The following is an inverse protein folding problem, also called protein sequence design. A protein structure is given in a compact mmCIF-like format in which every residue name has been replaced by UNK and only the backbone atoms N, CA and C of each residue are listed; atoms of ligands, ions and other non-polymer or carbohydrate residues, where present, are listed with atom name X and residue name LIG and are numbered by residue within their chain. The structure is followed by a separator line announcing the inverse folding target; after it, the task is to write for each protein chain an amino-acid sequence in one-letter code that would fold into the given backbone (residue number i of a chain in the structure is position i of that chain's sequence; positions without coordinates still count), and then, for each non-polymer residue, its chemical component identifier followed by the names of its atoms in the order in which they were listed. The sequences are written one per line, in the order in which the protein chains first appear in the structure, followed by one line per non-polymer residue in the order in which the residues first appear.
data_IF_849928561448
#
_entry.id   IF_849928561448
#
_cell.length_a   1.000
_cell.length_b   1.000
_cell.length_c   1.000
_cell.angle_alpha   90.00
_cell.angle_beta   90.00
_cell.angle_gamma   90.00
#
_symmetry.space_group_name_H-M   'P 1'
#
loop_
_entity.id
_entity.type
_entity.pdbx_description
1 polymer ?
#
# COMPACT_ATOMS: atom_id res chain seq x y z
N UNK A 1 -48.09 -19.48 -7.36
CA UNK A 1 -46.94 -19.82 -8.31
C UNK A 1 -46.61 -18.66 -8.16
N UNK A 2 -47.15 -17.47 -8.91
CA UNK A 2 -45.91 -16.45 -9.99
C UNK A 2 -45.37 -15.58 -8.56
N UNK A 3 -46.28 -15.11 -6.89
CA UNK A 3 -45.72 -14.67 -6.44
C UNK A 3 -43.98 -15.69 -5.83
N UNK A 4 -43.82 -16.33 -5.83
CA UNK A 4 -43.00 -17.27 -5.36
C UNK A 4 -41.79 -16.97 -6.58
N UNK A 5 -42.32 -16.79 -7.92
CA UNK A 5 -41.43 -17.34 -8.86
C UNK A 5 -40.66 -15.71 -8.94
N UNK A 6 -40.85 -14.77 -8.50
CA UNK A 6 -40.69 -13.24 -8.42
C UNK A 6 -39.54 -13.38 -7.36
N UNK A 7 -39.71 -13.68 -6.30
CA UNK A 7 -39.00 -13.91 -4.96
C UNK A 7 -37.72 -14.58 -5.37
N UNK A 8 -37.66 -15.57 -6.55
CA UNK A 8 -36.63 -16.16 -6.68
C UNK A 8 -35.68 -15.55 -8.18
N UNK A 9 -36.38 -14.45 -8.04
CA UNK A 9 -35.65 -13.73 -9.21
C UNK A 9 -34.73 -12.57 -8.62
N UNK A 10 -35.62 -11.90 -7.93
CA UNK A 10 -34.58 -11.00 -6.65
C UNK A 10 -33.68 -11.77 -6.14
N UNK A 11 -33.34 -12.64 -5.75
CA UNK A 11 -32.27 -13.43 -4.84
C UNK A 11 -31.29 -13.53 -6.47
N UNK A 12 -31.42 -13.90 -7.43
CA UNK A 12 -30.40 -13.78 -9.08
C UNK A 12 -29.90 -12.68 -8.69
N UNK A 13 -29.96 -11.63 -8.61
CA UNK A 13 -29.40 -10.17 -8.53
C UNK A 13 -28.47 -10.10 -7.79
N UNK A 14 -28.29 -10.58 -6.62
CA UNK A 14 -27.30 -10.11 -5.56
C UNK A 14 -26.01 -11.16 -5.36
N UNK A 15 -25.28 -11.54 -7.03
CA UNK A 15 -24.66 -12.60 -6.72
C UNK A 15 -23.35 -12.12 -7.84
N UNK A 16 -23.01 -10.98 -7.67
CA UNK A 16 -22.07 -10.62 -8.35
C UNK A 16 -21.01 -9.64 -8.27
N UNK A 17 -20.70 -9.38 -6.36
CA UNK A 17 -19.58 -8.99 -5.86
C UNK A 17 -18.44 -10.16 -6.53
N UNK A 18 -17.83 -9.03 -6.98
CA UNK A 18 -16.69 -9.93 -8.01
C UNK A 18 -15.46 -9.64 -6.71
N UNK A 19 -14.72 -10.90 -6.48
CA UNK A 19 -13.57 -10.45 -5.61
C UNK A 19 -12.59 -9.54 -5.39
N UNK A 20 -12.67 -8.82 -6.81
CA UNK A 20 -11.75 -7.57 -7.52
C UNK A 20 -12.27 -6.46 -6.70
N UNK A 21 -13.42 -6.41 -6.22
CA UNK A 21 -14.57 -5.62 -5.62
C UNK A 21 -14.36 -5.52 -4.23
N UNK A 22 -14.07 -6.42 -3.34
CA UNK A 22 -14.03 -6.66 -2.54
C UNK A 22 -12.24 -6.45 -1.90
N UNK A 23 -11.48 -6.70 -2.56
CA UNK A 23 -10.05 -6.36 -2.41
C UNK A 23 -10.13 -4.42 -2.14
N UNK A 24 -10.76 -4.06 -3.15
CA UNK A 24 -10.69 -2.76 -3.50
C UNK A 24 -11.51 -1.40 -2.21
N UNK A 25 -12.59 -2.21 -1.77
CA UNK A 25 -13.34 -2.07 -0.78
C UNK A 25 -12.39 -1.79 0.59
N UNK A 26 -11.79 -2.82 0.79
CA UNK A 26 -10.74 -3.24 1.78
C UNK A 26 -9.48 -2.38 1.66
N UNK A 27 -9.09 -1.72 0.50
CA UNK A 27 -7.96 -0.83 0.74
C UNK A 27 -8.84 0.64 1.22
N UNK A 28 -9.64 0.98 0.23
CA UNK A 28 -10.51 2.50 0.33
C UNK A 28 -11.12 2.76 2.45
N UNK A 29 -11.79 1.40 2.54
CA UNK A 29 -12.22 1.63 4.34
C UNK A 29 -11.06 1.69 5.16
N UNK A 30 -10.03 0.72 4.88
CA UNK A 30 -9.15 1.04 5.75
C UNK A 30 -8.28 1.99 5.33
N UNK A 31 -8.09 2.84 4.01
CA UNK A 31 -7.39 4.19 3.84
C UNK A 31 -8.57 5.35 4.67
N UNK A 32 -9.85 4.93 4.57
CA UNK A 32 -10.58 5.90 5.01
C UNK A 32 -10.75 5.97 6.81
N UNK A 33 -10.16 4.82 7.08
CA UNK A 33 -10.39 4.26 8.37
C UNK A 33 -8.99 5.34 9.14
N UNK A 34 -7.95 5.06 8.54
CA UNK A 34 -6.31 5.46 8.60
C UNK A 34 -6.28 6.92 8.38
N UNK A 35 -7.01 7.37 7.94
CA UNK A 35 -6.82 9.01 7.79
C UNK A 35 -7.91 9.59 8.65
N UNK A 36 -9.00 9.03 9.20
CA UNK A 36 -9.82 9.51 10.55
C UNK A 36 -9.44 9.49 11.91
N UNK A 37 -8.54 8.41 11.83
CA UNK A 37 -7.96 8.17 13.41
C UNK A 37 -6.49 7.25 13.60
N UNK A 38 -6.16 7.32 12.76
CA UNK A 38 -4.21 7.21 12.65
C UNK A 38 -3.75 8.77 13.51
N UNK A 39 -3.77 8.71 14.85
CA UNK A 39 -3.23 10.04 15.86
C UNK A 39 -2.62 9.51 16.47
N UNK A 40 -1.09 10.00 16.90
CA UNK A 40 -0.42 9.53 17.94
C UNK A 40 -0.18 10.96 18.23
N UNK A 41 -0.31 10.70 20.20
CA UNK A 41 -0.14 12.43 20.62
C UNK A 41 1.76 12.82 20.45
N UNK A 42 0.96 14.30 20.22
CA UNK A 42 2.66 15.01 20.03
C UNK A 42 3.36 14.83 18.55
N UNK A 43 2.80 13.59 17.73
CA UNK A 43 3.01 13.95 16.51
C UNK A 43 1.78 14.16 15.43
N UNK A 44 2.35 15.01 14.36
CA UNK A 44 1.84 15.47 13.34
C UNK A 44 1.07 14.42 12.41
N UNK A 45 -0.26 14.70 12.11
CA UNK A 45 -0.94 13.80 11.66
C UNK A 45 -0.47 13.25 10.44
N UNK A 46 -1.00 12.43 9.52
CA UNK A 46 -1.19 12.13 7.94
C UNK A 46 -1.80 12.84 7.16
N UNK A 47 -1.31 13.67 6.45
CA UNK A 47 -1.96 14.19 5.44
C UNK A 47 -2.32 13.43 3.89
N UNK A 48 -1.49 12.93 3.53
CA UNK A 48 -1.50 11.44 2.47
C UNK A 48 -1.25 10.37 2.86
N UNK A 49 -1.89 9.26 2.33
CA UNK A 49 -1.69 7.61 2.53
C UNK A 49 -1.60 6.88 0.95
N UNK A 50 -0.94 6.06 0.71
CA UNK A 50 -0.59 5.19 -0.65
C UNK A 50 -0.70 3.73 -0.37
N UNK A 51 -1.55 3.26 -1.08
CA UNK A 51 -1.85 1.67 -0.86
C UNK A 51 -1.18 1.04 -2.50
N UNK A 52 -0.17 0.25 -2.54
CA UNK A 52 0.01 -0.49 -3.39
C UNK A 52 -0.42 -1.98 -2.90
N UNK A 53 -0.99 -2.90 -3.90
CA UNK A 53 -1.11 -4.29 -4.03
C UNK A 53 -0.40 -4.88 -5.64
N UNK A 54 0.16 -5.31 -5.71
CA UNK A 54 0.80 -6.08 -6.71
C UNK A 54 0.65 -7.53 -6.94
N UNK A 55 0.49 -7.92 -7.80
CA UNK A 55 0.25 -9.50 -7.98
C UNK A 55 1.30 -9.79 -9.08
N UNK A 56 2.28 -10.62 -8.48
CA UNK A 56 2.97 -10.98 -10.26
C UNK A 56 2.94 -12.57 -9.61
N UNK A 57 3.86 -12.77 -10.97
CA UNK A 57 3.41 -14.19 -10.89
C UNK A 57 5.11 -14.57 -11.93
N UNK A 58 5.50 -15.36 -11.46
CA UNK A 58 7.54 -15.72 -11.51
C UNK A 58 7.62 -17.04 -12.29
N UNK A 59 7.55 -16.96 -13.44
CA UNK A 59 7.77 -18.59 -14.17
C UNK A 59 9.29 -18.48 -14.46
N UNK A 60 9.89 -19.64 -13.84
CA UNK A 60 10.92 -19.98 -13.94
C UNK A 60 11.35 -21.37 -14.73
N UNK A 61 12.34 -21.64 -15.98
CA UNK A 61 12.33 -22.54 -16.83
C UNK A 61 13.53 -22.79 -17.00
N UNK A 62 14.15 -23.76 -16.12
CA UNK A 62 15.03 -24.62 -16.45
C UNK A 62 15.88 -25.64 -17.48
N UNK A 63 16.87 -25.66 -18.51
CA UNK A 63 16.88 -26.78 -19.53
C UNK A 63 18.35 -27.07 -19.99
N UNK A 64 18.41 -28.15 -19.97
CA UNK A 64 20.11 -28.78 -19.60
C UNK A 64 19.83 -29.84 -21.35
N UNK A 65 20.84 -29.52 -22.17
CA UNK A 65 20.98 -30.51 -23.15
C UNK A 65 19.93 -30.61 -24.26
N UNK A 66 18.42 -29.65 -23.98
CA UNK A 66 17.11 -29.29 -24.52
C UNK A 66 16.30 -30.22 -24.20
N UNK A 67 16.92 -30.18 -22.86
CA UNK A 67 16.04 -30.96 -21.87
C UNK A 67 15.68 -29.96 -21.04
N UNK A 68 13.82 -29.95 -20.85
CA UNK A 68 13.38 -29.08 -19.31
C UNK A 68 13.73 -30.19 -18.04
N UNK A 69 14.37 -29.66 -16.81
CA UNK A 69 14.81 -29.99 -16.03
C UNK A 69 13.98 -29.61 -14.87
N UNK A 70 13.37 -28.50 -15.06
CA UNK A 70 12.83 -27.98 -13.87
C UNK A 70 11.38 -26.43 -14.24
N UNK A 71 10.50 -26.62 -13.91
CA UNK A 71 9.43 -25.77 -14.63
C UNK A 71 9.18 -24.92 -12.80
N UNK A 72 9.46 -23.72 -12.30
CA UNK A 72 8.67 -23.50 -11.14
C UNK A 72 7.86 -21.90 -11.13
N UNK A 73 6.82 -22.45 -10.68
CA UNK A 73 5.67 -21.09 -10.93
C UNK A 73 5.13 -20.42 -9.42
N UNK A 74 6.11 -19.72 -9.36
CA UNK A 74 5.59 -19.05 -8.17
C UNK A 74 5.08 -17.73 -8.32
N UNK A 75 3.85 -17.51 -7.59
CA UNK A 75 3.20 -16.51 -7.81
C UNK A 75 2.90 -15.59 -6.56
N UNK A 76 3.11 -14.42 -6.00
CA UNK A 76 3.48 -13.39 -5.15
C UNK A 76 2.55 -12.24 -5.30
N UNK A 77 2.22 -11.97 -3.59
CA UNK A 77 1.22 -10.78 -3.85
C UNK A 77 2.46 -9.92 -2.48
N UNK A 78 2.37 -8.38 -3.27
CA UNK A 78 3.62 -7.28 -2.15
C UNK A 78 2.50 -6.52 -2.10
N UNK A 79 2.95 -6.12 -0.74
CA UNK A 79 1.94 -4.66 -0.39
C UNK A 79 2.97 -3.54 0.01
N UNK A 80 2.64 -2.57 -0.64
CA UNK A 80 3.40 -1.15 0.06
C UNK A 80 2.60 -0.13 0.64
N UNK A 81 2.75 0.19 1.47
CA UNK A 81 2.20 1.56 1.97
C UNK A 81 3.04 2.78 2.03
N UNK A 82 2.99 3.89 1.99
CA UNK A 82 3.82 4.65 1.85
C UNK A 82 2.84 6.12 2.86
N UNK A 83 3.55 6.72 3.38
CA UNK A 83 2.22 7.57 4.29
C UNK A 83 3.72 8.93 4.55
N UNK A 84 2.49 10.09 3.91
CA UNK A 84 3.35 11.08 4.54
C UNK A 84 2.55 11.79 5.72
N UNK A 85 3.46 12.63 6.25
CA UNK A 85 3.28 13.56 7.52
C UNK A 85 3.58 15.24 7.40
N UNK A 86 3.03 15.86 7.91
CA UNK A 86 3.29 17.37 7.48
C UNK A 86 2.19 17.80 6.98
N UNK A 87 2.58 18.90 5.50
CA UNK A 87 1.80 19.14 4.49
C UNK A 87 2.63 18.94 2.96
N UNK A 88 2.15 19.61 1.84
CA UNK A 88 2.43 18.89 0.42
C UNK A 88 3.65 20.45 0.25
N UNK A 89 4.24 21.67 1.15
CA UNK A 89 4.73 22.40 1.18
C UNK A 89 6.46 21.66 2.31
N UNK A 90 6.01 20.96 2.91
CA UNK A 90 7.00 20.43 3.64
C UNK A 90 6.08 19.17 4.49
N UNK A 91 7.01 18.02 4.06
CA UNK A 91 6.72 16.33 4.45
C UNK A 91 8.16 16.00 5.29
N UNK A 92 8.14 14.50 5.35
CA UNK A 92 8.87 13.65 5.97
C UNK A 92 9.82 13.15 4.40
N UNK A 93 9.18 13.77 3.09
CA UNK A 93 10.12 13.32 1.93
C UNK A 93 11.55 14.32 1.75
N UNK A 94 12.42 13.73 0.63
CA UNK A 94 13.66 15.10 0.65
C UNK A 94 14.51 14.71 1.55
N UNK A 95 14.10 13.76 2.74
CA UNK A 95 15.47 14.02 3.94
C UNK A 95 15.84 12.18 4.46
N UNK A 96 17.63 12.45 4.15
CA UNK A 96 18.31 11.15 4.26
C UNK A 96 18.54 11.59 5.23
N UNK A 97 18.73 10.51 6.34
CA UNK A 97 18.54 10.41 7.46
C UNK A 97 20.17 9.49 7.75
N UNK A 98 21.02 10.01 7.30
CA UNK A 98 22.71 9.27 8.06
C UNK A 98 22.69 8.24 8.68
N UNK A 99 22.39 8.67 10.01
CA UNK A 99 22.52 7.94 11.39
C UNK A 99 21.70 6.76 11.71
N UNK A 100 20.53 6.53 10.68
CA UNK A 100 19.91 5.27 10.88
C UNK A 100 19.90 4.16 9.88
N UNK A 101 21.05 4.36 9.39
CA UNK A 101 21.69 3.03 8.13
C UNK A 101 23.11 2.82 8.77
N UNK A 102 24.12 3.39 9.51
CA UNK A 102 24.74 3.09 9.73
C UNK A 102 25.28 1.97 10.57
N UNK A 103 24.45 1.88 11.61
CA UNK A 103 24.28 0.36 12.50
C UNK A 103 23.42 -0.78 11.82
N UNK A 104 22.80 -0.78 10.82
CA UNK A 104 22.24 -2.02 10.44
C UNK A 104 20.64 -2.79 11.07
N UNK A 105 19.87 -1.55 11.78
CA UNK A 105 19.07 -1.78 12.33
C UNK A 105 17.81 -2.00 11.11
N UNK A 106 18.02 -3.27 10.69
CA UNK A 106 17.01 -4.01 9.42
C UNK A 106 15.53 -3.49 10.58
N UNK A 107 14.93 -2.42 10.22
CA UNK A 107 14.05 -2.21 11.08
C UNK A 107 12.78 -2.84 10.74
N UNK A 108 12.28 -4.16 11.65
CA UNK A 108 11.04 -4.77 11.12
C UNK A 108 9.70 -4.16 10.95
N UNK A 109 10.17 -2.62 10.90
CA UNK A 109 8.53 -1.75 10.36
C UNK A 109 9.10 -1.26 9.55
N UNK A 110 10.13 -1.39 8.20
CA UNK A 110 10.52 -1.59 6.50
C UNK A 110 10.03 -2.40 6.32
N UNK A 111 9.76 -3.94 6.96
CA UNK A 111 9.15 -5.10 6.96
C UNK A 111 7.55 -4.91 6.23
N UNK A 112 7.38 -4.14 7.64
CA UNK A 112 5.93 -4.24 7.62
C UNK A 112 5.35 -3.44 6.47
N UNK A 113 6.46 -2.00 6.26
CA UNK A 113 5.73 -1.41 4.64
C UNK A 113 5.64 -2.07 3.62
N UNK A 114 6.56 -2.87 3.42
CA UNK A 114 6.79 -3.16 1.68
C UNK A 114 7.34 -5.24 1.73
N UNK A 115 5.73 -5.46 2.21
CA UNK A 115 6.02 -7.39 2.45
C UNK A 115 5.32 -7.82 1.10
N UNK A 116 5.78 -8.98 1.42
CA UNK A 116 5.18 -9.97 0.90
C UNK A 116 3.62 -10.71 1.50
N UNK A 117 2.56 -10.67 1.07
CA UNK A 117 1.35 -11.58 1.85
C UNK A 117 0.60 -12.22 1.13
N UNK A 118 0.12 -13.14 1.80
CA UNK A 118 -0.63 -14.15 1.03
C UNK A 118 -1.24 -13.65 -0.36
N UNK A 119 -1.12 -14.79 -0.91
CA UNK A 119 -1.76 -14.59 -2.42
C UNK A 119 -3.30 -14.73 -2.04
N UNK A 120 -3.89 -15.61 -1.57
CA UNK A 120 -5.44 -15.17 -0.91
C UNK A 120 -6.16 -14.27 -0.16
N UNK A 121 -6.37 -13.20 -0.49
CA UNK A 121 -6.49 -12.57 0.13
C UNK A 121 -8.48 -12.31 0.60
N UNK A 122 -8.77 -12.06 1.55
CA UNK A 122 -10.15 -12.20 1.80
C UNK A 122 -10.31 -10.42 2.26
N UNK A 123 -11.59 -9.96 2.40
CA UNK A 123 -11.41 -8.35 2.90
C UNK A 123 -10.69 -8.17 4.15
N UNK A 124 -11.04 -9.25 4.92
CA UNK A 124 -10.73 -8.88 6.64
C UNK A 124 -9.40 -9.19 7.08
N UNK A 125 -8.44 -10.00 5.58
CA UNK A 125 -7.53 -10.20 6.07
C UNK A 125 -6.58 -9.03 5.19
N UNK A 126 -6.71 -8.94 4.04
CA UNK A 126 -6.05 -7.53 3.86
C UNK A 126 -6.37 -6.28 4.34
N UNK A 127 -7.51 -6.16 5.64
CA UNK A 127 -7.42 -4.86 6.32
C UNK A 127 -6.58 -5.06 6.87
N UNK A 128 -6.14 -6.17 7.88
CA UNK A 128 -5.41 -6.48 9.04
C UNK A 128 -4.32 -6.12 8.71
N UNK A 129 -3.69 -6.48 7.07
CA UNK A 129 -2.45 -6.60 6.48
C UNK A 129 -2.13 -4.70 6.23
N UNK A 130 -3.62 -4.20 5.78
CA UNK A 130 -3.08 -2.77 5.22
C UNK A 130 -3.05 -1.80 7.20
N UNK A 131 -3.91 -2.16 8.13
CA UNK A 131 -3.42 -1.82 9.28
C UNK A 131 -2.12 -1.57 9.82
N UNK A 132 -1.79 -2.74 9.64
CA UNK A 132 -0.30 -2.84 10.46
C UNK A 132 1.12 -2.34 9.36
N UNK A 133 0.91 -2.55 8.88
CA UNK A 133 1.34 -2.23 7.61
C UNK A 133 1.88 0.09 7.41
N UNK A 134 0.46 0.48 7.60
CA UNK A 134 0.30 2.14 7.91
C UNK A 134 0.70 2.03 9.32
N UNK A 135 0.12 1.57 10.04
CA UNK A 135 0.95 1.69 11.74
C UNK A 135 2.33 1.75 11.36
N UNK A 136 3.02 1.41 11.11
CA UNK A 136 4.43 1.29 11.00
C UNK A 136 4.93 2.23 9.52
N UNK A 137 4.23 2.31 9.18
CA UNK A 137 4.41 3.46 7.76
C UNK A 137 4.69 4.83 8.32
N UNK A 138 3.04 4.97 8.98
CA UNK A 138 3.14 6.47 9.76
C UNK A 138 4.18 6.76 11.12
N UNK A 139 4.72 6.01 11.98
CA UNK A 139 5.49 6.04 12.59
C UNK A 139 6.68 6.17 12.35
N UNK A 140 7.28 5.69 11.34
CA UNK A 140 8.35 5.92 10.44
C UNK A 140 8.12 7.57 9.66
N UNK A 141 7.75 7.66 9.06
CA UNK A 141 7.48 8.92 8.45
C UNK A 141 7.36 10.08 9.49
N UNK A 142 6.42 9.87 10.87
CA UNK A 142 6.52 10.71 11.43
C UNK A 142 8.06 11.02 12.66
N UNK A 143 8.74 10.40 12.39
CA UNK A 143 10.26 10.30 13.11
C UNK A 143 11.25 10.74 12.30
N UNK A 144 11.14 10.46 10.77
CA UNK A 144 11.75 11.29 9.69
C UNK A 144 11.43 12.26 9.98
N UNK A 145 9.62 13.19 9.86
CA UNK A 145 9.43 14.39 9.60
C UNK A 145 9.96 14.92 10.79
N UNK A 146 10.26 14.71 12.17
CA UNK A 146 10.82 14.60 13.40
C UNK A 146 11.74 15.51 13.29
N UNK A 147 13.25 14.75 12.99
CA UNK A 147 14.27 14.77 12.56
C UNK A 147 14.54 15.74 11.47
N UNK A 148 14.01 15.83 10.15
CA UNK A 148 13.56 16.71 9.61
C UNK A 148 13.35 17.88 9.91
N UNK A 149 12.55 18.72 10.64
CA UNK A 149 12.07 19.64 11.30
C UNK A 149 13.71 19.98 12.27
N UNK A 150 14.19 19.15 13.44
CA UNK A 150 14.76 19.66 14.29
C UNK A 150 15.88 19.92 13.14
N UNK A 151 16.73 19.02 12.39
CA UNK A 151 17.93 19.74 11.56
C UNK A 151 17.91 20.58 10.75
N UNK A 152 16.64 21.02 10.51
CA UNK A 152 16.47 22.46 10.08
C UNK A 152 16.31 23.63 10.71
N UNK A 153 15.91 23.40 11.56
CA UNK A 153 14.93 24.07 12.94
C UNK A 153 16.46 25.94 12.63
N UNK A 154 17.76 25.32 12.49
CA UNK A 154 18.69 26.18 12.40
C UNK A 154 19.14 26.89 11.18
N UNK A 155 18.83 26.46 10.43
CA UNK A 155 19.06 26.54 8.79
C UNK A 155 18.15 27.12 7.74
N UNK A 156 18.06 28.56 7.58
CA UNK A 156 17.29 29.05 6.42
C UNK A 156 17.27 28.28 4.90
N UNK A 157 15.91 27.99 4.71
CA UNK A 157 15.90 26.85 3.60
C UNK A 157 15.40 28.10 2.32
N UNK A 158 16.56 27.80 1.79
CA UNK A 158 16.81 28.66 0.13
C UNK A 158 15.93 28.17 -0.99
N UNK A 159 15.28 27.25 -0.79
CA UNK A 159 14.67 26.16 -1.58
C UNK A 159 13.22 26.42 -1.05
N UNK A 160 12.05 26.68 -1.83
CA UNK A 160 10.70 27.13 -2.18
C UNK A 160 9.84 26.03 -2.45
N UNK A 161 10.75 25.23 -2.93
CA UNK A 161 9.66 23.88 -3.98
C UNK A 161 9.02 23.03 -2.81
N UNK A 162 8.15 22.96 -3.08
CA UNK A 162 7.14 21.96 -2.55
C UNK A 162 7.83 20.35 -2.43
N UNK A 163 7.62 19.84 -0.92
CA UNK A 163 8.19 18.58 -1.26
C UNK A 163 7.20 17.39 -1.67
N UNK A 164 6.15 17.39 -1.99
CA UNK A 164 5.14 16.72 -2.56
C UNK A 164 3.99 17.59 -3.17
N UNK A 165 4.44 17.21 -4.81
CA UNK A 165 3.35 17.82 -5.53
C UNK A 165 1.70 17.58 -5.56
N UNK A 166 0.61 18.50 -5.39
CA UNK A 166 -0.69 18.22 -5.32
C UNK A 166 -1.04 18.04 -6.93
N UNK A 167 -1.24 16.35 -7.20
CA UNK A 167 -1.87 16.53 -8.50
C UNK A 167 -3.68 16.46 -8.32
N UNK A 168 -4.33 16.58 -9.44
CA UNK A 168 -5.75 16.29 -9.42
C UNK A 168 -5.94 14.96 -9.67
N UNK A 169 -6.77 14.18 -9.21
CA UNK A 169 -7.14 12.95 -8.80
C UNK A 169 -6.98 12.12 -9.81
N UNK A 170 -6.93 11.21 -10.25
CA UNK A 170 -6.95 10.43 -11.58
C UNK A 170 -7.19 8.88 -11.40
N UNK A 171 -8.05 8.51 -12.32
CA UNK A 171 -8.64 6.85 -12.29
C UNK A 171 -8.21 6.61 -13.67
N UNK A 172 -7.37 5.82 -13.76
CA UNK A 172 -7.49 4.62 -14.67
C UNK A 172 -7.29 3.05 -14.57
N UNK A 173 -8.71 2.42 -15.41
CA UNK A 173 -8.73 1.00 -14.97
C UNK A 173 -7.98 0.38 -16.50
N UNK A 174 -7.30 -0.53 -16.24
CA UNK A 174 -6.84 -1.39 -17.64
C UNK A 174 -8.00 -2.43 -16.99
N UNK A 175 -8.80 -2.97 -17.86
CA UNK A 175 -9.76 -4.15 -18.36
C UNK A 175 -8.97 -5.26 -19.15
N UNK A 176 -8.11 -4.38 -19.87
CA UNK A 176 -7.64 -5.81 -21.12
C UNK A 176 -6.06 -6.45 -20.83
N UNK A 177 -5.43 -5.78 -19.60
CA UNK A 177 -4.31 -6.85 -19.22
C UNK A 177 -4.12 -8.46 -18.97
N UNK A 178 -4.00 -8.79 -20.55
CA UNK A 178 -3.72 -10.10 -20.23
C UNK A 178 -2.12 -10.95 -20.96
N UNK A 179 -1.84 -10.96 -19.49
CA UNK A 179 -0.19 -12.02 -19.92
C UNK A 179 -0.35 -12.81 -20.94
N UNK A 180 0.00 -12.38 -22.14
CA UNK A 180 0.38 -13.69 -22.98
C UNK A 180 1.70 -14.77 -22.96
N UNK A 181 1.55 -15.56 -22.68
CA UNK A 181 2.79 -17.08 -22.60
C UNK A 181 3.23 -16.87 -23.49
#
# INVERSE_FOLDING_TARGET
MKKFFLIVLLFAFFSNLSAKDEIMQAMRDEMDRSMKNLKIENLKTPYFIEYKLEYSTNINVQAVLGNTTDINNAPIARLTVNVKVGDYQFDNSNYIDFGLNLFGSGDDEEQFMNRRIPIELSYHNLRKHLWLATDAAYKRSAEIFTKKETSLKNKVRRDTTPDFLKTPPYKSIDTNYQVKF
#
